data_IF_285011476263
#
_entry.id   IF_285011476263
#
_cell.length_a   1.000
_cell.length_b   1.000
_cell.length_c   1.000
_cell.angle_alpha   90.00
_cell.angle_beta   90.00
_cell.angle_gamma   90.00
#
_symmetry.space_group_name_H-M   'P 1'
#
loop_
_entity.id
_entity.type
_entity.pdbx_description
1 polymer ?
#
# COMPACT_ATOMS: atom_id res chain seq x y z
N UNK A 1 3.20 -67.09 63.89
CA UNK A 1 3.42 -65.65 64.97
C UNK A 1 3.01 -64.85 63.47
N UNK A 2 1.89 -64.01 63.78
CA UNK A 2 1.79 -62.70 62.79
C UNK A 2 2.74 -61.74 62.63
N UNK A 3 2.81 -60.66 61.72
CA UNK A 3 2.62 -59.44 61.95
C UNK A 3 2.57 -58.93 60.99
N UNK A 4 1.55 -58.26 60.56
CA UNK A 4 0.71 -57.20 59.57
C UNK A 4 2.19 -56.39 58.67
N UNK A 5 1.84 -56.66 57.76
CA UNK A 5 2.88 -55.32 56.61
C UNK A 5 1.88 -53.57 56.51
N UNK A 6 2.39 -53.09 57.23
CA UNK A 6 1.21 -51.78 56.95
C UNK A 6 1.48 -51.26 55.91
N UNK A 7 0.59 -50.77 55.25
CA UNK A 7 0.47 -50.19 53.61
C UNK A 7 1.36 -48.84 53.89
N UNK A 8 1.96 -48.69 52.97
CA UNK A 8 2.27 -47.38 52.79
C UNK A 8 1.04 -46.36 51.89
N UNK A 9 0.39 -45.44 52.31
CA UNK A 9 -0.18 -44.53 51.42
C UNK A 9 0.29 -44.03 50.52
N UNK A 10 0.52 -44.15 48.95
CA UNK A 10 0.79 -43.23 48.08
C UNK A 10 0.29 -42.02 48.21
N UNK A 11 0.75 -41.15 48.33
CA UNK A 11 0.22 -39.90 48.04
C UNK A 11 0.66 -39.48 46.84
N UNK A 12 -0.87 -39.51 46.14
CA UNK A 12 -0.81 -38.80 44.73
C UNK A 12 -0.59 -37.17 44.79
N UNK A 13 0.45 -36.49 44.25
CA UNK A 13 0.68 -35.90 44.38
C UNK A 13 0.28 -35.01 42.84
N UNK A 14 -0.81 -34.13 43.11
CA UNK A 14 -1.52 -33.70 41.39
C UNK A 14 -0.66 -32.30 41.37
N UNK A 15 0.13 -32.40 40.72
CA UNK A 15 1.36 -31.24 40.30
C UNK A 15 0.48 -30.40 39.14
N UNK A 16 0.16 -29.77 39.97
CA UNK A 16 -0.81 -28.54 38.80
C UNK A 16 0.05 -27.58 37.82
N UNK A 17 0.17 -28.20 36.70
CA UNK A 17 1.44 -27.64 35.93
C UNK A 17 1.24 -25.93 35.92
N UNK A 18 2.19 -25.22 35.84
CA UNK A 18 1.77 -24.10 35.31
C UNK A 18 1.03 -23.98 34.13
N UNK A 19 -0.30 -23.31 34.43
CA UNK A 19 -0.58 -22.68 32.34
C UNK A 19 0.55 -21.94 32.20
N UNK A 20 1.33 -22.53 31.52
CA UNK A 20 1.98 -21.31 30.65
C UNK A 20 0.96 -20.27 29.83
N UNK A 21 1.06 -19.06 30.46
CA UNK A 21 0.58 -18.04 30.09
C UNK A 21 1.61 -18.03 28.93
N UNK A 22 1.82 -18.43 27.61
CA UNK A 22 2.36 -18.40 26.41
C UNK A 22 2.06 -16.35 26.54
N UNK A 23 3.45 -15.78 25.47
CA UNK A 23 2.89 -14.00 25.50
C UNK A 23 1.56 -14.02 24.64
N UNK A 24 0.41 -13.38 24.88
CA UNK A 24 -0.80 -12.68 24.38
C UNK A 24 0.05 -12.43 22.90
N UNK A 25 -0.22 -12.92 21.58
CA UNK A 25 0.36 -12.16 20.41
C UNK A 25 0.26 -10.62 20.09
N UNK A 26 1.41 -10.22 20.44
CA UNK A 26 1.70 -8.89 20.66
C UNK A 26 0.65 -8.11 19.25
N UNK A 27 -0.17 -7.34 19.33
CA UNK A 27 -1.02 -6.89 18.39
C UNK A 27 0.56 -6.08 17.36
N UNK A 28 0.81 -6.74 16.51
CA UNK A 28 2.07 -6.21 15.42
C UNK A 28 1.06 -4.91 14.91
N UNK A 29 0.72 -4.05 15.76
CA UNK A 29 0.05 -2.88 14.93
C UNK A 29 0.85 -1.38 15.37
N UNK A 30 1.84 -1.11 16.36
CA UNK A 30 2.14 -0.22 17.35
C UNK A 30 3.51 -0.01 16.81
N UNK A 31 4.51 -0.86 16.24
CA UNK A 31 5.64 -0.44 16.11
C UNK A 31 6.40 -0.41 14.70
N UNK A 32 5.24 -0.81 13.76
CA UNK A 32 5.70 0.53 12.78
C UNK A 32 4.95 1.43 12.24
N UNK A 33 5.13 2.15 13.31
CA UNK A 33 3.87 3.82 12.94
C UNK A 33 5.09 4.32 13.22
N UNK A 34 5.71 5.88 12.63
CA UNK A 34 5.67 7.02 12.81
C UNK A 34 5.08 7.55 13.04
N UNK A 35 5.47 9.10 13.79
CA UNK A 35 4.79 10.02 13.92
C UNK A 35 5.06 11.36 13.00
N UNK A 36 3.33 11.53 12.37
CA UNK A 36 3.60 12.50 11.25
C UNK A 36 3.84 13.71 11.18
N UNK A 37 4.12 14.55 12.37
CA UNK A 37 5.23 15.59 12.25
C UNK A 37 6.79 15.55 12.24
N UNK A 38 7.50 14.17 11.50
CA UNK A 38 8.81 14.27 11.09
C UNK A 38 8.60 14.90 9.56
N UNK A 39 7.33 14.62 8.99
CA UNK A 39 7.22 14.89 7.67
C UNK A 39 6.94 16.90 7.44
N UNK A 40 6.98 17.43 8.53
CA UNK A 40 7.03 18.49 8.31
C UNK A 40 8.02 19.65 7.67
N UNK A 41 8.80 19.48 8.46
CA UNK A 41 10.21 19.82 8.09
C UNK A 41 10.64 19.33 6.88
N UNK A 42 10.83 18.46 6.26
CA UNK A 42 11.35 17.41 5.60
C UNK A 42 10.93 18.01 4.65
N UNK A 43 9.73 17.91 4.46
CA UNK A 43 8.85 18.56 3.06
C UNK A 43 8.52 19.91 2.99
N UNK A 44 9.02 20.67 3.84
CA UNK A 44 8.65 22.18 3.53
C UNK A 44 9.53 22.96 2.02
N UNK A 45 10.73 22.47 1.82
CA UNK A 45 10.72 23.04 0.37
C UNK A 45 10.67 22.39 -0.67
N UNK A 46 9.77 21.41 -0.88
CA UNK A 46 9.25 20.94 -1.74
C UNK A 46 7.95 21.01 -2.51
N UNK A 47 6.76 21.74 -1.29
CA UNK A 47 5.92 22.04 -1.62
C UNK A 47 5.13 22.54 -0.28
N UNK A 48 3.52 22.75 -0.39
CA UNK A 48 2.81 23.53 0.47
C UNK A 48 1.95 22.88 1.90
N UNK A 49 1.96 23.26 2.77
CA UNK A 49 0.83 23.09 4.01
C UNK A 49 -0.27 23.44 4.41
N UNK A 50 -1.85 23.27 4.48
CA UNK A 50 -2.38 23.94 4.51
C UNK A 50 -3.36 22.58 4.96
N UNK A 51 -4.62 23.78 5.60
CA UNK A 51 -5.28 23.09 6.07
C UNK A 51 -6.75 22.85 5.44
N UNK A 52 -7.01 21.38 4.86
CA UNK A 52 -8.31 21.08 3.80
C UNK A 52 -9.11 20.58 4.63
N UNK A 53 -10.30 21.10 4.06
CA UNK A 53 -11.83 21.05 5.00
C UNK A 53 -12.22 19.34 5.29
N UNK A 54 -11.62 19.01 4.62
CA UNK A 54 -12.38 17.11 4.95
C UNK A 54 -11.20 16.06 5.52
N UNK A 55 -9.93 16.98 5.48
CA UNK A 55 -8.87 15.91 5.14
C UNK A 55 -8.09 16.92 6.47
N UNK A 56 -8.11 17.59 7.02
CA UNK A 56 -7.08 18.53 8.01
C UNK A 56 -6.15 19.16 7.57
N UNK A 57 -4.66 18.88 8.09
CA UNK A 57 -3.46 19.59 7.81
C UNK A 57 -2.72 18.57 6.36
N UNK A 58 -2.72 19.01 5.26
CA UNK A 58 -2.61 18.34 4.31
C UNK A 58 -1.19 19.13 2.99
N UNK A 59 -0.80 18.47 2.49
CA UNK A 59 0.38 18.83 1.91
C UNK A 59 0.13 18.63 0.27
N UNK A 60 0.78 19.81 -0.53
CA UNK A 60 0.80 19.98 -2.12
C UNK A 60 2.28 20.16 -2.28
N UNK A 61 2.61 19.74 -3.51
CA UNK A 61 4.02 19.40 -3.98
C UNK A 61 3.55 20.65 -5.13
N UNK A 62 5.11 21.82 -4.96
CA UNK A 62 5.60 22.31 -5.91
C UNK A 62 5.90 21.48 -7.42
N UNK A 63 4.94 21.30 -8.23
CA UNK A 63 4.98 20.58 -9.30
C UNK A 63 4.38 21.30 -10.61
N UNK A 64 4.78 20.83 -11.99
CA UNK A 64 4.16 21.29 -13.32
C UNK A 64 2.77 20.55 -13.17
N UNK A 65 1.86 21.46 -14.08
CA UNK A 65 0.27 20.94 -13.67
C UNK A 65 0.25 19.58 -14.59
N UNK A 66 0.91 19.26 -15.23
CA UNK A 66 0.75 17.80 -16.08
C UNK A 66 1.33 16.63 -14.73
N UNK A 67 1.95 17.16 -13.49
CA UNK A 67 2.58 16.08 -12.55
C UNK A 67 1.28 15.37 -12.07
N UNK A 68 1.36 13.92 -11.78
CA UNK A 68 0.56 12.95 -10.75
C UNK A 68 1.39 12.45 -10.19
N UNK A 69 0.64 11.79 -8.83
CA UNK A 69 1.10 10.68 -8.07
C UNK A 69 1.58 9.48 -8.68
N UNK A 70 2.51 9.21 -8.14
CA UNK A 70 3.42 7.83 -9.00
C UNK A 70 3.75 8.18 -10.22
N UNK A 71 4.05 9.25 -11.11
CA UNK A 71 4.51 9.33 -12.42
C UNK A 71 5.71 9.70 -12.62
N UNK A 72 6.68 10.17 -11.58
CA UNK A 72 8.46 10.42 -12.21
C UNK A 72 9.11 9.52 -11.19
N UNK A 73 9.87 8.57 -11.70
CA UNK A 73 10.18 7.27 -10.89
C UNK A 73 9.87 5.81 -11.63
N UNK A 74 9.95 4.85 -11.10
CA UNK A 74 9.48 3.73 -11.42
C UNK A 74 8.80 2.68 -10.84
N UNK A 75 8.60 1.76 -11.24
CA UNK A 75 7.66 0.28 -10.44
C UNK A 75 9.03 -0.85 -10.69
N UNK A 76 9.44 -1.08 -9.29
CA UNK A 76 10.54 -2.09 -9.43
C UNK A 76 9.71 -3.59 -8.40
N UNK A 77 9.97 -4.65 -8.65
CA UNK A 77 9.44 -5.69 -7.70
C UNK A 77 10.53 -6.02 -7.03
N UNK A 78 10.67 -6.12 -5.43
CA UNK A 78 11.54 -6.23 -4.78
C UNK A 78 10.91 -8.12 -4.04
N UNK A 79 11.76 -8.67 -3.41
CA UNK A 79 11.48 -10.10 -2.93
C UNK A 79 10.80 -9.69 -1.59
N UNK A 80 11.38 -8.64 -1.06
CA UNK A 80 10.59 -7.93 0.63
C UNK A 80 9.93 -7.35 0.83
N UNK A 81 9.58 -6.77 -0.42
CA UNK A 81 7.98 -6.05 -0.34
C UNK A 81 7.04 -5.62 -1.69
N UNK A 82 7.40 -6.75 -2.83
CA UNK A 82 6.63 -7.14 -3.67
C UNK A 82 6.90 -5.38 -4.52
N UNK A 83 5.69 -5.06 -5.05
CA UNK A 83 5.76 -4.26 -5.91
C UNK A 83 6.29 -2.85 -4.96
N UNK A 84 7.25 -2.16 -5.91
CA UNK A 84 7.54 -0.69 -4.65
C UNK A 84 7.71 0.55 -5.85
N UNK A 85 7.60 1.43 -5.66
CA UNK A 85 7.27 2.60 -5.90
C UNK A 85 8.81 3.23 -6.17
N UNK A 86 9.54 2.81 -6.68
CA UNK A 86 11.08 4.04 -6.45
C UNK A 86 11.35 5.59 -7.43
N UNK A 87 10.99 5.91 -6.88
CA UNK A 87 10.82 8.09 -6.84
C UNK A 87 12.17 8.40 -7.37
N UNK A 88 11.92 9.13 -8.12
CA UNK A 88 13.15 9.95 -8.29
C UNK A 88 12.73 12.06 -7.84
N UNK A 89 11.64 11.46 -6.94
CA UNK A 89 10.93 12.96 -6.31
C UNK A 89 11.99 13.06 -5.32
N UNK A 90 11.96 14.32 -4.89
CA UNK A 90 13.42 14.21 -2.96
C UNK A 90 12.25 14.30 -2.21
N UNK A 91 10.91 14.34 -2.18
CA UNK A 91 10.06 13.93 -0.94
C UNK A 91 8.94 12.36 -0.98
N UNK A 92 9.33 11.77 -2.23
CA UNK A 92 8.64 10.49 -3.00
C UNK A 92 9.19 9.55 -1.67
N UNK A 93 10.37 9.64 -0.70
CA UNK A 93 10.31 8.72 0.77
C UNK A 93 9.21 8.75 1.71
N UNK A 94 8.55 9.88 1.46
CA UNK A 94 7.13 9.99 2.70
C UNK A 94 6.32 9.46 1.49
N UNK A 95 5.80 10.80 0.73
CA UNK A 95 4.74 10.82 0.42
C UNK A 95 3.84 9.43 -0.59
N UNK A 96 5.30 8.71 -0.97
CA UNK A 96 4.56 7.73 -1.73
C UNK A 96 4.51 6.21 -0.75
N UNK A 97 4.94 6.24 0.59
CA UNK A 97 5.55 5.19 0.94
C UNK A 97 4.62 5.45 2.29
N UNK A 98 3.65 6.65 2.69
CA UNK A 98 3.31 7.25 3.95
C UNK A 98 1.78 7.89 3.55
N UNK A 99 1.03 8.02 3.75
CA UNK A 99 -0.41 8.62 3.71
C UNK A 99 -1.03 8.11 2.19
N UNK A 100 -1.89 9.00 1.81
CA UNK A 100 -2.97 8.72 0.80
C UNK A 100 -2.88 10.24 0.12
N UNK A 101 -3.43 10.17 -1.52
CA UNK A 101 -3.50 11.37 -2.20
C UNK A 101 -5.08 11.57 -2.65
N UNK A 102 -5.69 12.85 -2.27
CA UNK A 102 -6.87 13.63 -2.92
C UNK A 102 -6.21 14.00 -4.15
N UNK A 103 -7.08 14.97 -4.81
CA UNK A 103 -7.32 15.86 -5.94
C UNK A 103 -8.40 16.43 -5.91
N UNK A 104 -8.57 17.71 -5.51
CA UNK A 104 -9.20 18.75 -5.76
C UNK A 104 -9.54 19.35 -7.15
N UNK A 105 -10.46 19.91 -7.91
CA UNK A 105 -10.57 20.53 -9.07
C UNK A 105 -9.34 21.86 -9.33
N UNK A 106 -10.06 22.31 -8.27
CA UNK A 106 -9.39 24.02 -7.86
C UNK A 106 -8.08 23.89 -6.91
N UNK A 107 -7.39 22.59 -6.51
CA UNK A 107 -6.12 23.25 -5.82
C UNK A 107 -5.47 22.11 -6.25
N UNK A 108 -5.74 20.87 -7.30
CA UNK A 108 -4.87 20.33 -7.83
C UNK A 108 -4.77 18.73 -6.45
N UNK A 109 -3.57 18.48 -7.06
CA UNK A 109 -3.26 17.16 -6.01
C UNK A 109 -2.80 18.08 -4.54
N UNK A 110 -3.22 16.99 -3.62
CA UNK A 110 -3.18 17.14 -1.97
C UNK A 110 -2.94 15.84 -1.71
N UNK A 111 -1.55 15.43 -0.85
CA UNK A 111 -1.25 14.45 0.45
C UNK A 111 -1.73 14.32 1.97
N UNK A 112 -2.64 13.65 2.17
CA UNK A 112 -2.87 13.20 3.75
C UNK A 112 -1.71 12.31 4.00
N UNK A 113 -1.22 13.00 5.24
CA UNK A 113 -0.38 11.86 5.62
C UNK A 113 -0.74 10.98 6.49
N UNK A 114 0.37 10.20 6.83
CA UNK A 114 -0.15 8.74 7.05
C UNK A 114 1.11 8.28 7.61
N UNK A 115 0.57 7.03 8.85
CA UNK A 115 1.35 6.80 10.11
C UNK A 115 2.56 5.42 9.38
N UNK A 116 1.91 4.62 8.60
CA UNK A 116 2.17 3.22 8.17
C UNK A 116 2.91 3.40 6.73
N UNK A 117 4.05 2.82 6.98
CA UNK A 117 4.93 2.98 5.84
C UNK A 117 4.10 1.47 4.98
N UNK A 118 4.32 1.58 3.52
CA UNK A 118 4.02 0.68 2.73
C UNK A 118 4.78 1.15 1.33
N UNK A 119 4.88 -0.27 0.46
CA UNK A 119 5.93 -0.62 -0.98
C UNK A 119 5.18 0.84 -1.72
N UNK A 120 3.63 0.70 -1.38
CA UNK A 120 3.67 2.30 -2.36
C UNK A 120 1.77 1.68 -2.08
N UNK A 121 1.10 2.68 -1.27
CA UNK A 121 -0.60 2.97 -1.68
C UNK A 121 -1.17 2.94 -2.82
N UNK A 122 -1.13 2.19 -3.68
CA UNK A 122 -1.75 2.61 -5.00
C UNK A 122 -3.16 1.09 -5.12
N UNK A 123 -4.18 1.64 -6.03
CA UNK A 123 -4.74 0.75 -6.48
C UNK A 123 -4.02 0.64 -7.98
N UNK A 124 -3.62 -0.90 -8.29
CA UNK A 124 -3.57 -1.82 -9.64
C UNK A 124 -3.93 -2.57 -10.66
N UNK A 125 -4.66 -2.26 -12.37
CA UNK A 125 -4.98 -3.11 -12.54
C UNK A 125 -4.00 -3.81 -14.07
N UNK A 126 -4.92 -4.20 -14.72
CA UNK A 126 -4.04 -4.91 -16.02
C UNK A 126 -5.23 -6.24 -16.54
N UNK A 127 -4.76 -5.95 -17.98
CA UNK A 127 -4.89 -6.81 -19.06
C UNK A 127 -4.37 -7.28 -19.91
N UNK A 128 -4.38 -7.76 -21.45
CA UNK A 128 -3.45 -8.15 -22.09
C UNK A 128 -2.67 -7.02 -23.02
N UNK A 129 -3.21 -5.82 -23.25
CA UNK A 129 -2.73 -4.68 -23.94
C UNK A 129 -2.34 -3.41 -22.85
N UNK A 130 -3.26 -3.48 -21.37
CA UNK A 130 -2.69 -2.16 -20.66
C UNK A 130 -2.29 -2.78 -19.39
N UNK A 131 -1.63 -2.14 -18.56
CA UNK A 131 -1.52 -2.01 -16.77
C UNK A 131 -1.60 -0.84 -16.43
N UNK A 132 -2.30 -0.84 -15.35
CA UNK A 132 -1.91 1.07 -15.05
C UNK A 132 -2.08 0.84 -13.22
N UNK A 133 -2.30 1.82 -12.87
CA UNK A 133 -2.12 2.52 -11.35
C UNK A 133 -2.80 3.86 -11.26
N UNK A 134 -3.17 3.73 -9.52
CA UNK A 134 -4.17 5.08 -9.34
C UNK A 134 -3.65 5.31 -7.88
N UNK A 135 -3.26 6.30 -7.43
CA UNK A 135 -3.08 6.23 -5.67
C UNK A 135 -3.86 6.03 -5.04
N UNK A 136 -4.14 5.51 -3.89
CA UNK A 136 -5.29 5.52 -3.11
C UNK A 136 -5.65 6.27 -2.57
N UNK A 137 -7.09 7.09 -2.44
CA UNK A 137 -7.69 8.42 -2.05
C UNK A 137 -7.23 8.36 -0.51
N UNK A 138 -8.04 9.32 0.06
CA UNK A 138 -8.07 9.34 1.43
C UNK A 138 -8.82 8.22 2.39
N UNK A 139 -9.91 8.14 1.93
CA UNK A 139 -10.95 7.01 2.61
C UNK A 139 -10.34 5.76 2.39
N UNK A 140 -8.79 5.14 2.59
CA UNK A 140 -8.62 4.04 1.90
C UNK A 140 -7.45 3.55 3.17
N UNK A 141 -8.25 2.68 3.68
CA UNK A 141 -7.64 2.24 5.28
C UNK A 141 -7.21 0.91 5.42
N UNK A 142 -5.87 0.84 6.04
CA UNK A 142 -5.30 -0.37 6.12
C UNK A 142 -5.68 -1.54 6.95
N UNK A 143 -5.79 -2.38 7.02
CA UNK A 143 -6.15 -3.85 8.06
C UNK A 143 -5.00 -4.81 7.58
N UNK A 144 -4.54 -5.36 8.75
CA UNK A 144 -3.39 -6.72 8.65
C UNK A 144 -4.15 -7.56 8.31
N UNK A 145 -5.43 -7.87 8.35
CA UNK A 145 -6.35 -9.12 8.44
C UNK A 145 -7.05 -9.23 6.92
N UNK A 146 -7.47 -7.91 6.19
CA UNK A 146 -8.52 -7.50 5.22
C UNK A 146 -7.63 -6.80 4.62
N UNK A 147 -6.25 -6.80 4.48
CA UNK A 147 -5.32 -5.83 3.74
C UNK A 147 -5.85 -4.40 3.78
N UNK A 148 -6.27 -3.40 2.20
CA UNK A 148 -6.35 -2.57 2.15
C UNK A 148 -8.33 -2.40 1.80
N UNK A 149 -9.02 -1.64 2.99
CA UNK A 149 -10.18 -1.83 2.38
C UNK A 149 -10.14 0.01 1.88
N UNK A 150 -10.87 -0.08 0.75
CA UNK A 150 -11.71 1.72 0.39
C UNK A 150 -12.60 1.15 -0.50
N UNK A 151 -13.61 2.18 -0.82
CA UNK A 151 -14.66 1.93 -1.86
C UNK A 151 -14.49 1.54 -3.36
N UNK A 152 -14.94 0.52 -3.89
CA UNK A 152 -14.64 -0.11 -5.04
C UNK A 152 -15.46 0.51 -6.13
N UNK A 153 -15.93 1.74 -6.13
CA UNK A 153 -16.44 2.99 -6.80
C UNK A 153 -15.04 3.38 -7.41
N UNK A 154 -13.82 3.43 -6.82
CA UNK A 154 -13.01 3.68 -6.91
C UNK A 154 -11.98 2.91 -8.40
N UNK A 155 -12.60 2.25 -8.64
CA UNK A 155 -12.43 0.79 -9.54
C UNK A 155 -13.04 1.46 -11.02
N UNK A 156 -14.53 1.88 -10.72
CA UNK A 156 -15.54 1.89 -11.65
C UNK A 156 -15.91 3.56 -12.24
N UNK A 157 -15.84 4.53 -11.15
CA UNK A 157 -16.31 5.60 -11.22
C UNK A 157 -15.42 6.33 -11.85
N UNK A 158 -16.20 7.02 -13.15
CA UNK A 158 -15.63 8.11 -14.29
C UNK A 158 -14.75 9.26 -13.50
N UNK A 159 -15.49 9.58 -12.06
CA UNK A 159 -14.76 10.47 -11.04
C UNK A 159 -13.64 10.15 -10.68
N UNK A 160 -12.46 8.90 -11.07
CA UNK A 160 -11.21 8.91 -10.68
C UNK A 160 -10.47 8.42 -11.45
N UNK A 161 -11.25 8.50 -13.02
CA UNK A 161 -10.55 8.53 -14.20
C UNK A 161 -8.95 9.78 -14.20
N UNK A 162 -9.24 10.41 -13.50
CA UNK A 162 -7.78 11.52 -13.47
C UNK A 162 -6.95 10.79 -12.83
N UNK A 163 -6.86 9.87 -11.55
CA UNK A 163 -5.79 9.36 -10.79
C UNK A 163 -5.59 8.59 -11.50
N UNK A 164 -5.74 7.68 -12.54
CA UNK A 164 -5.16 6.64 -12.88
C UNK A 164 -4.07 6.99 -14.44
N UNK A 165 -3.33 6.49 -14.28
CA UNK A 165 -2.23 6.18 -15.19
C UNK A 165 -2.03 4.75 -16.40
N UNK A 166 -2.10 4.42 -17.00
CA UNK A 166 -1.92 2.97 -18.17
C UNK A 166 -0.95 3.50 -18.98
N UNK A 167 -0.34 2.39 -18.98
CA UNK A 167 0.81 2.24 -20.13
C UNK A 167 0.27 0.55 -20.72
N UNK A 168 1.27 0.32 -21.51
CA UNK A 168 1.49 -0.74 -21.79
C UNK A 168 2.33 -1.78 -20.98
N UNK A 169 2.06 -2.62 -20.83
CA UNK A 169 2.65 -3.50 -19.78
C UNK A 169 4.33 -3.50 -19.62
N UNK A 170 4.80 -3.63 -20.72
CA UNK A 170 6.27 -3.16 -20.85
C UNK A 170 7.28 -2.14 -19.95
N UNK A 171 5.71 -1.15 -20.09
CA UNK A 171 6.61 0.20 -19.70
C UNK A 171 6.51 0.40 -18.23
N UNK A 172 5.79 -0.79 -17.12
CA UNK A 172 5.71 -0.70 -16.08
C UNK A 172 6.96 -0.44 -15.07
N UNK A 173 8.53 -1.40 -16.00
CA UNK A 173 9.38 -1.49 -15.14
C UNK A 173 10.52 -0.12 -16.02
N UNK A 174 10.16 0.62 -17.05
CA UNK A 174 11.06 1.46 -17.27
C UNK A 174 11.35 2.98 -16.41
N UNK A 175 11.97 3.25 -16.40
CA UNK A 175 12.32 4.81 -16.14
C UNK A 175 11.58 5.90 -15.88
N UNK A 176 10.92 6.64 -15.54
CA UNK A 176 10.12 7.51 -15.94
C UNK A 176 8.58 7.08 -16.77
N UNK A 177 7.77 5.60 -16.81
CA UNK A 177 6.67 4.95 -17.27
C UNK A 177 5.92 5.85 -17.50
N UNK A 178 5.24 7.41 -17.34
CA UNK A 178 4.70 7.92 -17.39
C UNK A 178 4.52 8.70 -18.89
N UNK A 179 5.68 8.77 -19.22
CA UNK A 179 6.20 9.35 -20.49
C UNK A 179 5.14 8.06 -21.84
N UNK A 180 4.77 7.05 -21.23
CA UNK A 180 4.08 6.06 -22.22
C UNK A 180 3.19 6.10 -21.49
N UNK A 181 2.54 6.91 -20.79
CA UNK A 181 1.11 6.97 -20.52
C UNK A 181 0.04 6.84 -21.83
N UNK A 182 -1.42 6.25 -21.95
CA UNK A 182 -2.42 6.54 -22.94
C UNK A 182 -2.79 7.87 -22.44
N UNK A 183 -3.58 8.18 -23.66
CA UNK A 183 -4.53 9.42 -23.57
C UNK A 183 -5.51 8.92 -22.60
N UNK A 184 -6.42 10.42 -21.93
CA UNK A 184 -7.68 9.58 -21.01
C UNK A 184 -9.00 9.60 -21.75
N UNK A 185 -9.10 10.06 -23.24
CA UNK A 185 -9.89 9.45 -24.06
C UNK A 185 -10.17 7.67 -23.96
N UNK A 186 -8.99 7.28 -23.75
CA UNK A 186 -8.77 5.57 -24.03
C UNK A 186 -9.58 5.42 -22.62
N UNK A 187 -9.27 5.96 -21.62
CA UNK A 187 -9.85 5.31 -20.27
C UNK A 187 -11.27 4.18 -20.12
N UNK A 188 -12.05 4.89 -20.60
CA UNK A 188 -13.27 3.89 -20.90
C UNK A 188 -13.09 2.48 -21.26
N UNK A 189 -12.49 2.60 -22.22
CA UNK A 189 -12.70 1.40 -23.09
C UNK A 189 -10.94 0.42 -21.97
N UNK A 190 -10.06 0.78 -21.78
CA UNK A 190 -9.14 -0.02 -20.90
C UNK A 190 -9.52 -0.12 -19.74
N UNK A 191 -10.25 0.25 -18.84
CA UNK A 191 -11.20 -0.31 -17.99
C UNK A 191 -12.07 -1.22 -18.43
N UNK A 192 -12.53 -1.65 -19.12
CA UNK A 192 -13.37 -2.67 -19.99
C UNK A 192 -12.25 -3.92 -20.09
N UNK A 193 -11.09 -3.60 -20.55
CA UNK A 193 -10.58 -4.50 -21.23
C UNK A 193 -8.99 -5.05 -20.11
N UNK A 194 -9.26 -4.56 -18.77
CA UNK A 194 -7.98 -4.75 -17.50
C UNK A 194 -9.11 -5.15 -16.11
N UNK A 195 -8.66 -5.48 -15.54
CA UNK A 195 -9.36 -6.21 -14.09
C UNK A 195 -8.63 -5.76 -12.84
N UNK A 196 -9.14 -5.54 -11.72
CA UNK A 196 -8.22 -5.51 -10.13
C UNK A 196 -6.97 -6.25 -10.36
N UNK A 197 -5.75 -5.83 -9.82
CA UNK A 197 -4.78 -6.70 -9.36
C UNK A 197 -4.53 -6.77 -8.21
N UNK A 198 -4.24 -7.54 -7.23
CA UNK A 198 -4.21 -7.79 -6.17
C UNK A 198 -3.41 -6.79 -5.08
N UNK A 199 -4.17 -6.56 -4.15
CA UNK A 199 -3.60 -5.44 -3.47
C UNK A 199 -2.51 -5.49 -1.93
N UNK A 200 -2.36 -5.10 -1.41
CA UNK A 200 -1.55 -4.82 0.02
C UNK A 200 -1.79 -6.33 0.79
N UNK A 201 -1.03 -6.50 1.46
CA UNK A 201 -1.50 -7.67 1.98
C UNK A 201 -0.22 -7.64 3.55
N UNK A 202 -0.01 -8.67 4.67
CA UNK A 202 1.02 -9.03 5.31
C UNK A 202 1.17 -10.19 5.51
N UNK A 203 2.17 -10.07 5.09
CA UNK A 203 4.00 -11.23 5.28
C UNK A 203 4.90 -10.91 5.86
N UNK A 204 5.30 -12.02 6.76
CA UNK A 204 6.09 -12.19 7.69
C UNK A 204 6.98 -10.49 8.35
N UNK A 205 5.85 -10.16 8.87
CA UNK A 205 5.93 -8.91 9.54
C UNK A 205 5.52 -7.18 9.34
N UNK A 206 5.46 -7.51 8.32
CA UNK A 206 5.44 -6.36 6.81
C UNK A 206 4.68 -5.76 5.50
N UNK A 207 4.03 -5.04 5.37
CA UNK A 207 3.07 -4.64 4.27
C UNK A 207 4.09 -5.22 2.92
N UNK A 208 3.23 -6.32 1.96
CA UNK A 208 3.35 -6.22 1.03
C UNK A 208 2.74 -6.22 0.06
N UNK A 209 3.51 -5.70 -1.00
CA UNK A 209 2.43 -5.24 -2.39
C UNK A 209 2.40 -6.49 -3.30
N UNK A 210 1.10 -7.29 -3.37
CA UNK A 210 1.35 -8.43 -4.65
C UNK A 210 1.04 -7.60 -6.20
N UNK A 211 0.15 -6.58 -6.15
CA UNK A 211 0.10 -6.35 -7.43
C UNK A 211 -0.17 -7.36 -8.55
N UNK A 212 0.53 -7.17 -9.60
CA UNK A 212 0.75 -7.97 -11.27
C UNK A 212 1.69 -9.39 -10.36
N UNK A 213 1.81 -10.46 -9.94
CA UNK A 213 2.23 -11.03 -10.11
C UNK A 213 3.58 -11.43 -11.05
N UNK A 214 4.66 -11.45 -10.42
CA UNK A 214 6.09 -11.68 -11.43
C UNK A 214 5.79 -12.54 -12.56
N UNK A 215 5.40 -13.79 -12.92
CA UNK A 215 5.56 -14.65 -13.57
C UNK A 215 4.19 -13.98 -14.92
N UNK A 216 2.75 -13.69 -14.27
CA UNK A 216 1.87 -13.19 -14.74
C UNK A 216 2.21 -11.52 -15.84
N UNK A 217 3.53 -10.48 -14.83
CA UNK A 217 4.02 -9.63 -15.72
C UNK A 217 4.39 -10.06 -16.66
N UNK A 218 5.59 -10.59 -16.95
CA UNK A 218 6.52 -11.13 -17.74
C UNK A 218 6.13 -12.02 -18.67
N UNK A 219 5.08 -12.24 -18.53
CA UNK A 219 3.70 -12.82 -19.98
C UNK A 219 3.19 -12.07 -20.30
N UNK A 220 2.61 -10.78 -19.67
CA UNK A 220 2.12 -9.47 -20.51
C UNK A 220 3.07 -8.55 -21.02
N UNK A 221 4.25 -8.18 -20.18
CA UNK A 221 4.90 -7.54 -20.92
C UNK A 221 5.91 -7.73 -22.10
N UNK A 222 5.97 -9.28 -22.32
CA UNK A 222 6.15 -10.16 -23.35
C UNK A 222 5.48 -9.97 -24.57
N UNK A 223 4.22 -9.78 -24.90
CA UNK A 223 3.04 -9.71 -25.43
C UNK A 223 2.28 -7.86 -25.80
N UNK A 224 2.80 -7.23 -25.02
CA UNK A 224 2.27 -5.77 -25.48
C UNK A 224 3.50 -5.33 -26.03
#
# INVERSE_FOLDING_TARGET
>A
MYFLRVPFIAALLLLAGPALLGPAPAVAGRADLVDVSIFYEDLNEGGDWFEHPRHGYVWSPDVDRSWRPYSRGRWIYTSEYGWFWDSDEPFGWAVYHYGRWGFDEADGWYWVPGRRWGPAWVAWRYGDEYAGWAPLPPGAVWSAELGIVYNNDFHVSVRYDPFWIFVRPRYITYYNPYRFARPRNRYRSIFRHTRPAAGLVYVDGRIFFRGIGPLQYRRIARRS
#
